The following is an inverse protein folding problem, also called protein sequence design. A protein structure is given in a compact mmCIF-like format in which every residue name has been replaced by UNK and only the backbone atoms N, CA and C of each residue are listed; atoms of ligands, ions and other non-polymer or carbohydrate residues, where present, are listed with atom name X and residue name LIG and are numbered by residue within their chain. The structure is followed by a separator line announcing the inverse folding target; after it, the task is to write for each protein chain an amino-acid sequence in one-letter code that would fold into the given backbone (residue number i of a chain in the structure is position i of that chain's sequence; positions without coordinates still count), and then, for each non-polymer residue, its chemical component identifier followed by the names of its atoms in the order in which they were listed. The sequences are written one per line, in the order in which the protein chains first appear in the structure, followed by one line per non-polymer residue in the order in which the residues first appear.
data_IF_351765789935
#
_entry.id   IF_351765789935
#
_cell.length_a   1.000
_cell.length_b   1.000
_cell.length_c   1.000
_cell.angle_alpha   90.00
_cell.angle_beta   90.00
_cell.angle_gamma   90.00
#
_symmetry.space_group_name_H-M   'P 1'
#
loop_
_entity.id
_entity.type
_entity.pdbx_description
1 polymer ?
#
# COMPACT_ATOMS: atom_id res chain seq x y z
N UNK A 1 -24.12 -1.49 60.49
CA UNK A 1 -23.25 -1.77 58.92
C UNK A 1 -23.09 -3.49 58.83
N UNK A 2 -24.07 -3.72 58.10
CA UNK A 2 -23.70 -5.54 57.68
C UNK A 2 -22.80 -6.07 57.14
N UNK A 3 -21.16 -5.69 57.42
CA UNK A 3 -20.21 -5.74 56.21
C UNK A 3 -20.10 -7.15 55.56
N UNK A 4 -20.67 -8.31 56.37
CA UNK A 4 -20.62 -9.93 55.63
C UNK A 4 -21.66 -9.77 54.70
N UNK A 5 -22.79 -8.76 54.84
CA UNK A 5 -23.78 -9.09 53.55
C UNK A 5 -23.12 -8.12 52.26
N UNK A 6 -22.49 -7.32 52.31
CA UNK A 6 -21.97 -6.03 51.44
C UNK A 6 -20.95 -6.35 50.64
N UNK A 7 -19.82 -7.55 51.64
CA UNK A 7 -18.86 -8.07 50.97
C UNK A 7 -19.49 -9.34 49.91
N UNK A 8 -20.24 -10.32 50.12
CA UNK A 8 -21.15 -11.24 49.13
C UNK A 8 -21.75 -10.14 48.29
N UNK A 9 -22.13 -9.21 48.26
CA UNK A 9 -22.66 -8.96 47.30
C UNK A 9 -21.76 -8.08 46.13
N UNK A 10 -20.56 -7.63 46.55
CA UNK A 10 -19.39 -7.43 45.46
C UNK A 10 -19.37 -8.77 44.75
N UNK A 11 -19.17 -9.53 45.76
CA UNK A 11 -18.69 -11.06 45.25
C UNK A 11 -19.46 -11.58 43.94
N UNK A 12 -20.67 -10.99 43.80
CA UNK A 12 -21.85 -11.54 42.93
C UNK A 12 -21.99 -10.37 42.06
N UNK A 13 -21.35 -9.15 41.75
CA UNK A 13 -21.64 -8.47 40.89
C UNK A 13 -20.27 -8.51 40.07
N UNK A 14 -19.18 -8.92 40.78
CA UNK A 14 -17.84 -8.98 40.21
C UNK A 14 -18.24 -10.63 39.22
N UNK A 15 -18.66 -11.10 39.58
CA UNK A 15 -18.63 -12.55 38.88
C UNK A 15 -19.77 -12.00 37.67
N UNK A 16 -20.81 -11.24 38.14
CA UNK A 16 -21.65 -11.23 36.92
C UNK A 16 -21.09 -10.22 35.87
N UNK A 17 -20.24 -9.44 36.10
CA UNK A 17 -19.45 -8.11 35.57
C UNK A 17 -18.29 -9.30 34.40
N UNK A 18 -17.76 -9.85 34.82
CA UNK A 18 -16.82 -11.00 34.68
C UNK A 18 -17.46 -12.09 33.62
N UNK A 19 -18.57 -12.36 33.43
CA UNK A 19 -19.36 -13.25 32.50
C UNK A 19 -19.83 -12.23 31.51
N UNK A 20 -20.52 -11.26 31.73
CA UNK A 20 -20.26 -9.83 30.58
C UNK A 20 -19.95 -9.77 29.74
N UNK A 21 -18.18 -9.74 30.73
CA UNK A 21 -17.38 -9.81 29.91
C UNK A 21 -16.84 -10.95 28.70
N UNK A 22 -16.80 -12.53 29.80
CA UNK A 22 -16.91 -13.32 28.78
C UNK A 22 -17.78 -13.17 27.30
N UNK A 23 -19.08 -13.12 27.68
CA UNK A 23 -19.78 -13.03 26.43
C UNK A 23 -19.30 -12.13 25.15
N UNK A 24 -19.00 -10.71 25.73
CA UNK A 24 -18.88 -9.69 24.88
C UNK A 24 -17.23 -10.44 24.24
N UNK A 25 -16.55 -10.78 24.97
CA UNK A 25 -15.28 -11.06 24.13
C UNK A 25 -15.27 -12.11 23.27
N UNK A 26 -16.30 -13.45 23.69
CA UNK A 26 -16.77 -14.31 22.77
C UNK A 26 -17.54 -14.10 21.72
N UNK A 27 -18.58 -13.08 22.03
CA UNK A 27 -19.57 -12.24 20.95
C UNK A 27 -18.26 -11.63 19.70
N UNK A 28 -17.22 -11.00 20.37
CA UNK A 28 -16.42 -10.27 19.91
C UNK A 28 -15.21 -11.46 18.85
N UNK A 29 -15.05 -12.40 19.04
CA UNK A 29 -13.91 -13.51 18.49
C UNK A 29 -14.65 -14.06 17.66
N UNK A 30 -16.15 -14.71 18.31
CA UNK A 30 -17.07 -15.32 16.76
C UNK A 30 -17.41 -14.34 15.75
N UNK A 31 -17.54 -12.71 16.16
CA UNK A 31 -17.74 -11.47 14.94
C UNK A 31 -16.27 -12.00 14.37
N UNK A 32 -15.29 -12.15 14.87
CA UNK A 32 -13.76 -12.41 13.91
C UNK A 32 -13.51 -13.05 12.93
N UNK A 33 -14.39 -14.66 13.43
CA UNK A 33 -14.39 -15.66 12.70
C UNK A 33 -15.48 -15.89 11.85
N UNK A 34 -15.93 -15.08 11.14
CA UNK A 34 -17.28 -15.21 10.43
C UNK A 34 -16.67 -15.80 8.89
N UNK A 35 -17.44 -17.05 9.11
CA UNK A 35 -17.07 -18.16 7.93
C UNK A 35 -18.15 -17.56 6.76
N UNK A 36 -17.54 -17.40 5.53
CA UNK A 36 -18.62 -17.05 4.00
C UNK A 36 -19.99 -17.27 4.01
N UNK A 37 -20.85 -17.15 4.92
CA UNK A 37 -22.24 -17.27 4.56
C UNK A 37 -22.87 -16.18 4.21
N UNK A 38 -23.43 -15.70 3.34
CA UNK A 38 -24.41 -14.76 3.19
C UNK A 38 -24.48 -12.97 4.52
N UNK A 39 -24.03 -12.37 3.47
CA UNK A 39 -23.63 -11.05 4.46
C UNK A 39 -25.01 -10.27 3.98
N UNK A 40 -25.75 -10.32 4.93
CA UNK A 40 -26.67 -9.40 5.26
C UNK A 40 -26.66 -8.31 5.27
N UNK A 41 -25.03 -7.84 5.84
CA UNK A 41 -24.57 -5.99 5.55
C UNK A 41 -24.14 -5.51 4.46
N UNK A 42 -24.02 -6.38 3.28
CA UNK A 42 -22.52 -6.28 1.64
C UNK A 42 -23.39 -5.32 1.39
N UNK A 43 -22.58 -4.06 0.72
CA UNK A 43 -23.48 -2.86 -0.16
C UNK A 43 -23.38 -3.48 -1.07
N UNK A 44 -24.83 -3.49 -1.66
CA UNK A 44 -25.63 -3.58 -3.35
C UNK A 44 -24.33 -2.30 -3.63
N UNK A 45 -23.69 -2.40 -4.99
CA UNK A 45 -23.04 -1.39 -5.33
C UNK A 45 -24.35 -0.96 -6.43
N UNK A 46 -24.65 -1.69 -7.26
CA UNK A 46 -25.64 -1.77 -8.16
C UNK A 46 -26.33 -0.75 -7.88
N UNK A 47 -27.39 -1.42 -6.49
CA UNK A 47 -28.94 -0.42 -6.05
C UNK A 47 -28.26 1.19 -5.75
N UNK A 48 -26.69 1.48 -5.46
CA UNK A 48 -26.07 2.87 -4.91
C UNK A 48 -25.74 3.50 -6.33
N UNK A 49 -25.59 2.79 -7.96
CA UNK A 49 -25.86 3.14 -8.55
C UNK A 49 -24.05 3.50 -8.80
N UNK A 50 -22.71 2.98 -7.68
CA UNK A 50 -21.71 2.34 -8.28
C UNK A 50 -21.28 1.82 -8.97
N UNK A 51 -20.36 2.01 -9.79
CA UNK A 51 -19.68 1.66 -10.51
C UNK A 51 -18.13 1.25 -10.07
N UNK A 52 -18.01 -0.09 -9.89
CA UNK A 52 -16.90 -0.79 -9.96
C UNK A 52 -15.51 -1.00 -10.92
N UNK A 53 -14.40 -1.24 -10.81
CA UNK A 53 -13.70 -1.21 -12.31
C UNK A 53 -13.95 -3.28 -12.58
N UNK A 54 -13.78 -3.21 -13.86
CA UNK A 54 -14.36 -4.53 -14.62
C UNK A 54 -13.27 -5.69 -14.44
N UNK A 55 -12.05 -5.11 -13.45
CA UNK A 55 -11.20 -6.18 -12.85
C UNK A 55 -10.48 -6.16 -11.88
N UNK A 56 -11.23 -7.02 -11.03
CA UNK A 56 -10.50 -6.71 -9.16
C UNK A 56 -9.68 -7.92 -8.86
N UNK A 57 -8.46 -7.19 -8.28
CA UNK A 57 -7.56 -8.61 -7.82
C UNK A 57 -8.30 -9.73 -7.04
N UNK A 58 -7.82 -10.54 -7.11
CA UNK A 58 -8.23 -11.82 -5.99
C UNK A 58 -7.10 -11.98 -5.06
N UNK A 59 -7.02 -12.06 -3.85
CA UNK A 59 -6.13 -11.60 -2.93
C UNK A 59 -6.17 -13.24 -2.23
N UNK A 60 -7.32 -14.35 -2.47
CA UNK A 60 -7.16 -15.27 -1.27
C UNK A 60 -6.31 -16.32 -1.21
N UNK A 61 -6.09 -16.24 0.21
CA UNK A 61 -5.04 -16.81 0.65
C UNK A 61 -3.84 -15.97 0.64
N UNK A 62 -3.24 -14.54 0.28
CA UNK A 62 -2.72 -13.69 0.16
C UNK A 62 -2.58 -12.90 1.62
N UNK A 63 -1.42 -12.98 2.25
CA UNK A 63 -1.08 -12.88 3.42
C UNK A 63 0.18 -12.16 3.80
N UNK A 64 -0.33 -10.40 4.17
CA UNK A 64 0.97 -9.56 4.90
C UNK A 64 1.08 -9.03 6.00
N UNK A 65 2.21 -8.10 6.29
CA UNK A 65 2.65 -7.71 7.04
C UNK A 65 3.33 -6.39 7.13
N UNK A 66 4.13 -5.95 8.18
CA UNK A 66 4.37 -4.52 8.29
C UNK A 66 5.75 -4.84 7.64
N UNK A 67 6.34 -4.23 7.19
CA UNK A 67 7.93 -4.36 6.67
C UNK A 67 8.55 -2.82 7.10
N UNK A 68 9.96 -3.16 7.43
CA UNK A 68 10.54 -1.68 7.59
C UNK A 68 11.90 -1.72 6.39
N UNK A 69 12.12 -0.55 5.97
CA UNK A 69 13.12 -0.30 4.72
C UNK A 69 13.68 0.62 4.81
N UNK A 70 15.32 0.64 4.61
CA UNK A 70 16.21 1.48 4.14
C UNK A 70 16.42 2.47 3.27
N UNK A 71 16.43 3.40 2.96
CA UNK A 71 16.69 4.00 1.85
C UNK A 71 18.11 3.83 1.68
N UNK A 72 18.25 3.34 0.36
CA UNK A 72 19.80 3.05 -0.17
C UNK A 72 20.62 4.53 -0.66
N UNK A 73 21.81 4.24 -0.17
CA UNK A 73 22.71 5.85 -0.12
C UNK A 73 23.58 5.36 -1.25
N UNK A 74 23.47 6.41 -2.81
CA UNK A 74 24.09 5.95 -3.38
C UNK A 74 25.72 6.55 -4.20
N UNK A 75 26.03 7.70 -2.16
CA UNK A 75 27.39 7.93 -2.12
C UNK A 75 28.59 7.11 -2.96
N UNK A 76 28.43 6.06 -2.42
CA UNK A 76 29.79 5.19 -3.33
C UNK A 76 29.92 4.84 -4.71
N UNK A 77 28.30 4.39 -5.43
CA UNK A 77 28.18 4.86 -6.57
C UNK A 77 28.40 5.42 -7.46
N UNK A 78 28.51 6.57 -6.97
CA UNK A 78 28.53 7.87 -7.75
C UNK A 78 30.11 8.47 -7.94
N UNK A 79 30.86 8.18 -7.23
CA UNK A 79 32.07 8.61 -6.36
C UNK A 79 32.98 7.79 -7.56
N UNK A 80 32.17 6.53 -8.39
CA UNK A 80 33.19 5.52 -8.93
C UNK A 80 32.48 5.74 -10.25
N UNK A 81 32.08 6.77 -10.97
CA UNK A 81 31.25 6.70 -11.78
C UNK A 81 31.44 8.12 -12.19
N UNK A 82 31.62 8.88 -13.54
CA UNK A 82 31.57 10.30 -13.44
C UNK A 82 30.57 10.81 -14.61
N UNK A 83 29.59 9.36 -14.53
CA UNK A 83 27.88 9.94 -15.32
C UNK A 83 26.71 9.97 -14.22
N UNK A 84 27.16 9.52 -12.79
CA UNK A 84 26.61 9.36 -11.37
C UNK A 84 26.59 10.68 -10.87
N UNK A 85 25.35 11.25 -10.61
CA UNK A 85 25.56 12.12 -9.38
C UNK A 85 24.45 11.97 -8.39
N UNK A 86 24.83 12.35 -7.11
CA UNK A 86 24.10 12.45 -5.95
C UNK A 86 23.36 13.76 -5.50
N UNK A 87 21.97 13.46 -5.10
CA UNK A 87 21.38 14.56 -4.39
C UNK A 87 20.78 14.14 -2.97
N UNK A 88 20.06 14.86 -2.59
CA UNK A 88 19.07 14.56 -0.90
C UNK A 88 20.29 14.07 -0.04
N UNK A 89 21.85 14.10 0.69
CA UNK A 89 21.82 13.24 1.18
C UNK A 89 22.53 12.10 0.33
N UNK A 90 22.70 11.64 -0.91
CA UNK A 90 23.14 10.16 -1.17
C UNK A 90 22.10 9.30 -1.48
N UNK A 91 20.76 9.84 -0.97
CA UNK A 91 19.61 9.05 -1.19
C UNK A 91 18.57 8.65 -2.16
N UNK A 92 19.32 9.30 -3.66
CA UNK A 92 18.91 10.22 -5.04
C UNK A 92 19.61 9.90 -6.03
N UNK A 93 19.96 8.91 -6.30
CA UNK A 93 21.13 8.99 -8.09
C UNK A 93 20.22 9.81 -9.10
N UNK A 94 21.46 10.03 -9.86
CA UNK A 94 20.87 10.76 -11.03
C UNK A 94 21.92 10.12 -11.77
N UNK A 95 21.84 9.47 -13.15
CA UNK A 95 22.65 8.33 -13.68
C UNK A 95 22.36 9.09 -15.49
N UNK A 96 23.20 9.48 -16.14
CA UNK A 96 23.55 9.28 -17.23
C UNK A 96 23.14 8.18 -18.05
N UNK A 97 22.21 8.00 -19.20
CA UNK A 97 22.24 6.47 -19.64
C UNK A 97 24.24 6.61 -20.79
N UNK A 98 24.45 5.42 -21.12
CA UNK A 98 25.59 5.13 -22.25
C UNK A 98 25.11 5.25 -23.39
N UNK A 99 23.68 4.83 -23.88
CA UNK A 99 22.91 4.99 -24.66
C UNK A 99 21.97 5.32 -24.94
N UNK A 100 21.12 6.75 -25.50
CA UNK A 100 19.80 7.05 -24.98
C UNK A 100 18.78 5.77 -25.74
N UNK A 101 17.94 5.71 -25.07
CA UNK A 101 16.80 4.69 -25.62
C UNK A 101 15.79 5.07 -25.53
N UNK A 102 15.00 4.80 -26.97
CA UNK A 102 13.71 5.48 -28.01
C UNK A 102 12.42 4.77 -27.44
N UNK A 103 11.82 5.72 -26.68
CA UNK A 103 10.22 5.74 -26.21
C UNK A 103 9.25 6.31 -27.08
N UNK A 104 9.05 6.47 -28.00
CA UNK A 104 7.75 6.82 -28.89
C UNK A 104 7.40 5.69 -28.88
N UNK A 105 7.23 4.47 -28.95
CA UNK A 105 6.24 3.73 -29.28
C UNK A 105 5.85 2.47 -28.44
N UNK A 106 6.78 1.85 -28.15
CA UNK A 106 6.59 1.01 -26.42
C UNK A 106 7.69 1.27 -25.54
N UNK A 107 7.31 2.31 -24.28
CA UNK A 107 8.59 3.18 -23.80
C UNK A 107 8.29 1.64 -22.39
N UNK A 108 7.58 0.77 -22.46
CA UNK A 108 7.52 0.26 -21.21
C UNK A 108 8.20 -1.38 -21.45
N UNK A 109 7.65 -1.88 -22.60
CA UNK A 109 8.99 -2.73 -23.45
C UNK A 109 10.43 -2.69 -23.84
N UNK A 110 10.33 -1.53 -24.18
CA UNK A 110 11.58 -0.66 -24.59
C UNK A 110 12.63 -0.40 -23.95
N UNK A 111 12.12 0.42 -22.24
CA UNK A 111 12.79 0.48 -21.10
C UNK A 111 13.28 -0.66 -20.31
N UNK A 112 12.17 -1.76 -20.44
CA UNK A 112 12.66 -2.59 -19.40
C UNK A 112 13.96 -3.70 -19.56
N UNK A 113 14.60 -3.67 -20.58
CA UNK A 113 15.79 -4.11 -20.90
C UNK A 113 17.06 -3.65 -20.46
N UNK A 114 16.87 -2.38 -20.38
CA UNK A 114 17.64 -1.03 -19.90
C UNK A 114 18.06 -1.21 -18.16
N UNK A 115 16.61 -1.32 -18.16
CA UNK A 115 16.16 -1.16 -16.51
C UNK A 115 16.96 -2.29 -15.52
N UNK A 116 16.73 -3.76 -16.40
CA UNK A 116 17.30 -5.05 -15.65
C UNK A 116 18.65 -5.54 -15.99
N UNK A 117 19.02 -4.66 -16.72
CA UNK A 117 20.57 -4.74 -17.35
C UNK A 117 21.27 -3.63 -16.55
N UNK A 118 21.06 -2.24 -16.05
CA UNK A 118 21.79 -1.33 -15.88
C UNK A 118 21.95 -0.19 -14.69
N UNK A 119 19.87 -0.40 -14.22
CA UNK A 119 19.55 0.31 -13.17
C UNK A 119 20.43 -0.76 -11.52
N UNK A 120 20.16 -0.30 -10.52
CA UNK A 120 20.39 -0.27 -9.21
C UNK A 120 19.43 -0.90 -9.36
N UNK A 121 19.24 -2.94 -8.54
CA UNK A 121 17.95 -3.67 -8.36
C UNK A 121 17.19 -3.16 -9.54
N UNK A 122 16.98 -3.08 -10.84
CA UNK A 122 16.36 -2.92 -11.75
C UNK A 122 14.99 -3.73 -12.01
N UNK A 123 15.19 -5.36 -11.72
CA UNK A 123 14.56 -6.54 -11.95
C UNK A 123 13.22 -5.98 -10.87
N UNK A 124 13.19 -5.05 -9.57
CA UNK A 124 12.74 -5.13 -8.85
C UNK A 124 11.89 -3.67 -9.01
N UNK A 125 11.34 -2.94 -10.51
CA UNK A 125 10.90 -2.08 -10.89
C UNK A 125 9.37 -2.66 -11.69
N UNK A 126 8.54 -1.65 -11.46
CA UNK A 126 7.28 -1.88 -12.52
C UNK A 126 6.91 -0.73 -12.82
N UNK A 127 6.49 -0.19 -14.10
CA UNK A 127 5.92 0.46 -14.64
C UNK A 127 4.46 1.19 -13.70
N UNK A 128 4.66 2.62 -13.69
CA UNK A 128 3.95 3.11 -12.65
C UNK A 128 2.47 4.00 -13.60
N UNK A 129 2.96 4.99 -14.61
CA UNK A 129 2.64 5.69 -14.92
C UNK A 129 3.85 6.66 -15.89
N UNK A 130 3.46 7.07 -16.87
CA UNK A 130 3.41 7.96 -17.85
C UNK A 130 2.96 9.65 -17.58
N UNK A 131 3.27 10.49 -16.90
CA UNK A 131 3.08 11.84 -16.75
C UNK A 131 3.84 12.78 -17.12
N UNK A 132 3.56 14.11 -17.33
CA UNK A 132 4.63 14.98 -17.62
C UNK A 132 5.81 15.57 -18.33
N UNK A 133 5.89 14.25 -19.15
CA UNK A 133 7.08 14.09 -20.09
C UNK A 133 8.03 13.57 -19.25
N UNK A 134 7.52 12.24 -17.99
CA UNK A 134 8.32 11.73 -17.43
C UNK A 134 7.62 10.15 -17.46
N UNK A 135 8.53 9.32 -17.19
CA UNK A 135 8.21 7.52 -17.79
C UNK A 135 8.33 7.48 -16.34
N UNK A 136 7.45 7.01 -15.15
CA UNK A 136 7.48 6.51 -13.74
C UNK A 136 7.41 5.17 -13.43
N UNK A 137 8.98 4.38 -12.70
CA UNK A 137 8.81 3.01 -12.74
C UNK A 137 8.32 2.82 -10.37
N UNK A 138 7.53 1.90 -10.20
CA UNK A 138 7.76 1.86 -8.59
C UNK A 138 8.71 0.95 -8.33
N UNK A 139 9.13 1.00 -7.05
CA UNK A 139 9.95 -0.49 -6.90
C UNK A 139 8.67 -1.47 -5.92
N UNK A 140 8.84 -2.74 -5.76
CA UNK A 140 8.26 -3.51 -5.70
C UNK A 140 8.75 -4.53 -4.93
N UNK A 141 8.16 -4.84 -3.69
CA UNK A 141 8.82 -5.95 -2.90
C UNK A 141 7.65 -7.77 -2.78
N UNK A 142 8.15 -8.48 -3.00
CA UNK A 142 7.40 -9.61 -3.15
C UNK A 142 6.45 -9.74 -4.09
N UNK A 143 6.48 -8.96 -5.24
CA UNK A 143 5.70 -8.56 -6.34
C UNK A 143 4.54 -7.25 -5.90
N UNK A 144 5.00 -6.64 -4.97
CA UNK A 144 3.39 -5.97 -5.31
C UNK A 144 4.26 -4.22 -5.13
N UNK A 145 3.75 -3.22 -5.11
CA UNK A 145 4.60 -1.90 -5.19
C UNK A 145 4.82 -1.80 -4.26
N UNK A 146 5.76 -0.56 -3.85
CA UNK A 146 5.79 0.42 -2.72
C UNK A 146 5.22 1.68 -3.12
N UNK A 147 4.03 2.15 -3.22
CA UNK A 147 3.32 2.71 -3.78
C UNK A 147 3.30 4.53 -3.43
N UNK A 148 3.72 5.41 -3.91
CA UNK A 148 3.43 6.41 -3.76
C UNK A 148 4.43 7.04 -3.05
N UNK A 149 5.95 6.66 -2.91
CA UNK A 149 6.96 6.71 -1.98
C UNK A 149 8.02 7.55 -3.25
N UNK A 150 8.83 8.71 -2.66
CA UNK A 150 9.91 9.40 -3.61
C UNK A 150 10.87 8.04 -3.10
N UNK A 151 11.20 7.61 -2.27
CA UNK A 151 12.49 6.58 -1.99
C UNK A 151 12.29 5.84 -2.45
N UNK A 152 11.54 5.01 -3.22
CA UNK A 152 10.91 3.64 -3.66
C UNK A 152 10.69 3.89 -5.35
N UNK A 153 11.21 4.90 -6.43
CA UNK A 153 11.01 5.56 -7.17
C UNK A 153 11.91 5.38 -8.66
N UNK A 154 12.04 5.09 -9.80
CA UNK A 154 12.75 5.21 -10.97
C UNK A 154 12.43 6.31 -11.66
N UNK A 155 12.86 6.76 -12.33
CA UNK A 155 11.70 8.28 -13.34
C UNK A 155 12.98 7.97 -14.62
N UNK A 156 12.61 8.42 -15.23
CA UNK A 156 12.74 8.83 -17.10
C UNK A 156 12.23 10.15 -17.11
N UNK A 157 13.63 10.84 -17.71
CA UNK A 157 12.96 12.37 -18.28
C UNK A 157 12.63 12.01 -19.77
N UNK A 158 11.72 12.36 -20.35
CA UNK A 158 11.87 12.07 -21.88
C UNK A 158 11.98 13.54 -22.66
N UNK A 159 12.96 13.38 -23.56
CA UNK A 159 13.47 14.47 -24.39
C UNK A 159 13.03 14.09 -25.59
N UNK A 160 12.50 14.54 -26.32
CA UNK A 160 11.32 14.33 -27.72
C UNK A 160 10.72 13.15 -27.49
N UNK A 161 11.79 12.11 -28.38
CA UNK A 161 11.15 10.34 -28.42
C UNK A 161 12.63 9.84 -27.90
N UNK A 162 13.38 10.19 -26.35
CA UNK A 162 14.27 9.59 -25.84
C UNK A 162 14.59 9.69 -24.67
N UNK A 163 14.95 8.92 -24.28
CA UNK A 163 15.57 8.83 -22.72
C UNK A 163 17.22 9.23 -22.55
N UNK A 164 17.63 9.85 -21.93
CA UNK A 164 19.34 10.13 -21.69
C UNK A 164 19.42 9.85 -20.48
N UNK A 165 18.59 10.14 -19.43
CA UNK A 165 18.58 9.67 -17.55
C UNK A 165 17.97 9.55 -17.30
N UNK A 166 17.85 9.16 -15.90
CA UNK A 166 16.86 8.73 -14.95
C UNK A 166 17.81 8.95 -13.69
N UNK A 167 16.70 9.50 -13.16
CA UNK A 167 16.80 9.68 -11.68
C UNK A 167 15.69 8.48 -10.50
N UNK A 168 16.59 7.87 -9.72
CA UNK A 168 16.47 6.74 -9.08
C UNK A 168 16.48 7.16 -7.55
N UNK A 169 15.27 6.10 -6.82
CA UNK A 169 15.84 5.96 -5.08
C UNK A 169 14.90 4.80 -4.98
N UNK A 170 15.79 3.99 -3.82
CA UNK A 170 15.93 2.83 -3.93
C UNK A 170 15.67 2.38 -2.16
N UNK A 171 14.96 1.27 -1.99
CA UNK A 171 14.48 0.81 -0.47
C UNK A 171 15.37 -0.50 -0.44
N UNK A 172 16.86 -0.48 0.34
CA UNK A 172 17.02 -1.90 0.97
C UNK A 172 16.54 -2.50 2.43
N UNK A 173 17.07 -3.29 2.40
CA UNK A 173 17.04 -3.97 3.60
C UNK A 173 15.52 -4.73 4.21
N UNK A 174 14.71 -4.65 3.10
CA UNK A 174 13.08 -5.21 3.38
C UNK A 174 13.18 -6.04 4.03
N UNK A 175 12.09 -5.56 5.06
CA UNK A 175 12.05 -7.04 6.31
C UNK A 175 11.01 -6.64 6.45
N UNK A 176 10.37 -7.94 7.62
CA UNK A 176 9.49 -7.90 8.27
C UNK A 176 9.79 -6.80 9.58
N UNK A 177 9.09 -5.78 10.09
CA UNK A 177 9.42 -4.72 10.98
C UNK A 177 9.53 -5.65 12.01
N UNK A 178 10.11 -4.99 13.46
CA UNK A 178 10.43 -6.43 14.35
C UNK A 178 9.44 -5.60 15.56
N UNK A 179 8.39 -6.35 15.95
CA UNK A 179 7.12 -5.82 16.81
C UNK A 179 6.64 -7.08 17.06
N UNK A 180 6.32 -7.66 18.27
CA UNK A 180 5.07 -9.25 19.15
C UNK A 180 4.36 -8.95 18.09
N UNK A 181 3.37 -7.97 17.53
CA UNK A 181 2.28 -8.26 17.03
C UNK A 181 2.67 -8.45 15.52
N UNK A 182 3.74 -8.27 14.94
CA UNK A 182 3.75 -8.22 13.08
C UNK A 182 4.07 -9.77 12.79
N UNK A 183 2.51 -10.52 12.87
CA UNK A 183 2.39 -12.03 11.99
C UNK A 183 1.71 -11.29 11.14
N UNK A 184 1.94 -12.64 9.75
CA UNK A 184 1.36 -12.30 8.42
C UNK A 184 -0.18 -12.71 8.88
N UNK A 185 -1.00 -11.70 8.33
CA UNK A 185 -2.41 -11.58 8.21
C UNK A 185 -3.26 -12.08 6.99
N UNK A 186 -4.32 -12.40 7.01
CA UNK A 186 -5.40 -12.46 5.56
C UNK A 186 -5.23 -10.69 5.33
N UNK A 187 -5.46 -10.70 3.46
CA UNK A 187 -5.47 -9.30 3.28
C UNK A 187 -6.86 -9.42 2.86
N UNK A 188 -7.52 -8.13 3.47
CA UNK A 188 -9.11 -7.83 3.14
C UNK A 188 -9.35 -8.05 1.20
N UNK A 189 -10.41 -8.86 0.77
CA UNK A 189 -10.68 -8.62 0.03
C UNK A 189 -10.73 -7.03 -0.91
N UNK A 190 -10.97 -7.05 -2.22
CA UNK A 190 -10.97 -5.59 -2.96
C UNK A 190 -12.21 -5.12 -2.73
N UNK A 191 -13.28 -5.82 -2.74
CA UNK A 191 -14.64 -5.58 -2.15
C UNK A 191 -15.12 -5.30 -0.41
N UNK A 192 -14.38 -5.76 0.51
CA UNK A 192 -13.76 -5.01 1.46
C UNK A 192 -13.63 -3.49 1.60
N UNK A 193 -12.71 -3.46 0.94
CA UNK A 193 -11.91 -2.45 0.82
C UNK A 193 -12.58 -1.60 0.22
N UNK A 194 -13.70 -1.22 -1.04
CA UNK A 194 -14.47 -0.60 -1.17
C UNK A 194 -15.65 -0.16 -0.65
N UNK A 195 -16.04 -1.76 0.42
CA UNK A 195 -17.17 -0.96 1.13
C UNK A 195 -16.93 -0.42 2.14
N UNK A 196 -15.30 -0.46 2.41
CA UNK A 196 -14.55 0.67 3.81
C UNK A 196 -14.67 1.66 3.51
N UNK A 197 -14.70 2.16 1.90
CA UNK A 197 -14.57 3.57 1.92
C UNK A 197 -16.00 3.88 1.68
N UNK A 198 -17.09 3.16 1.34
CA UNK A 198 -18.41 3.07 1.34
C UNK A 198 -19.13 3.59 2.34
N UNK A 199 -18.86 2.87 3.71
CA UNK A 199 -19.70 3.13 4.91
C UNK A 199 -18.50 4.36 5.61
N UNK A 200 -17.57 4.53 5.43
CA UNK A 200 -17.03 5.79 5.83
C UNK A 200 -16.97 7.28 4.76
N UNK A 201 -18.36 6.92 4.12
CA UNK A 201 -18.51 8.05 3.33
C UNK A 201 -17.29 8.72 2.12
N UNK A 202 -16.31 8.12 2.02
CA UNK A 202 -15.67 8.47 1.00
C UNK A 202 -15.86 7.65 -0.27
N UNK A 203 -16.64 6.90 -0.49
CA UNK A 203 -17.42 6.77 -1.63
C UNK A 203 -18.61 6.94 -1.63
N UNK A 204 -19.74 7.31 -2.64
CA UNK A 204 -21.03 7.78 -1.99
C UNK A 204 -21.64 7.26 -3.40
N UNK A 205 -23.31 7.35 -3.40
CA UNK A 205 -24.06 6.76 -4.51
C UNK A 205 -23.79 7.94 -5.65
N UNK A 206 -23.91 6.93 -7.02
CA UNK A 206 -23.41 7.91 -8.25
C UNK A 206 -21.78 7.90 -8.73
N UNK A 207 -21.64 7.64 -7.78
CA UNK A 207 -19.74 7.25 -7.80
C UNK A 207 -18.93 6.70 -8.76
N UNK A 208 -17.96 6.10 -9.37
CA UNK A 208 -17.09 5.40 -9.49
C UNK A 208 -15.72 4.85 -9.01
N UNK A 209 -15.68 3.67 -8.74
CA UNK A 209 -14.22 3.37 -8.72
C UNK A 209 -13.75 3.20 -9.81
N UNK A 210 -12.48 3.93 -10.56
CA UNK A 210 -11.74 3.86 -11.48
C UNK A 210 -10.48 2.60 -11.76
N UNK A 211 -9.98 2.79 -10.14
CA UNK A 211 -9.15 1.08 -9.67
C UNK A 211 -9.04 1.06 -8.94
N UNK A 212 -8.68 -0.41 -8.82
CA UNK A 212 -7.67 -0.88 -7.46
C UNK A 212 -6.82 -1.42 -7.15
N UNK A 213 -5.65 -1.59 -6.37
CA UNK A 213 -4.22 -2.08 -6.77
C UNK A 213 -3.82 -2.34 -4.62
N UNK A 214 -3.61 -4.09 -4.91
CA UNK A 214 -2.69 -3.95 -3.26
C UNK A 214 -1.24 -3.43 -3.51
N UNK A 215 -0.82 -2.86 -2.96
CA UNK A 215 0.57 -2.66 -2.33
C UNK A 215 0.87 -2.36 -1.03
N UNK A 216 2.33 -1.45 -1.00
CA UNK A 216 2.57 -1.75 0.39
C UNK A 216 2.74 0.25 0.29
N UNK A 217 2.61 0.69 1.80
CA UNK A 217 2.27 2.03 1.50
C UNK A 217 2.98 2.84 3.15
N UNK A 218 3.37 4.06 3.06
CA UNK A 218 3.54 4.77 4.47
C UNK A 218 3.06 6.75 4.37
N UNK A 219 2.55 6.98 5.49
CA UNK A 219 2.24 8.31 5.48
C UNK A 219 3.55 8.97 5.54
N UNK A 220 4.78 8.20 6.33
CA UNK A 220 5.78 8.88 6.46
C UNK A 220 6.50 8.89 5.24
N UNK A 221 6.85 9.71 4.26
CA UNK A 221 7.75 9.30 2.77
C UNK A 221 8.91 9.55 3.13
N UNK A 222 9.14 10.75 3.47
CA UNK A 222 10.14 11.77 3.56
C UNK A 222 11.82 11.08 4.24
N UNK A 223 11.33 10.12 5.09
CA UNK A 223 12.37 9.20 6.13
C UNK A 223 13.49 8.22 5.63
N UNK A 224 14.48 8.53 6.01
CA UNK A 224 15.40 7.27 4.93
C UNK A 224 15.07 5.90 5.96
N UNK A 225 14.49 6.07 6.96
CA UNK A 225 13.62 4.24 7.43
C UNK A 225 12.50 4.61 7.22
N UNK A 226 11.85 3.64 7.02
CA UNK A 226 10.34 3.43 6.78
C UNK A 226 10.18 2.44 7.60
N UNK A 227 8.42 2.83 7.74
CA UNK A 227 7.74 1.41 8.36
C UNK A 227 6.18 1.47 7.30
N UNK A 228 6.31 0.35 6.89
CA UNK A 228 5.54 0.23 5.26
C UNK A 228 4.50 -0.70 5.48
N UNK A 229 3.07 -0.38 5.26
CA UNK A 229 2.37 -0.96 5.69
C UNK A 229 1.27 -1.31 4.48
N UNK A 230 0.65 -2.85 4.17
CA UNK A 230 -0.63 -3.13 3.22
C UNK A 230 -1.36 -1.96 3.26
N UNK A 231 -1.43 -1.63 1.95
CA UNK A 231 -2.27 -1.08 1.78
C UNK A 231 -3.54 -1.30 0.14
N UNK A 232 -4.49 -1.12 -0.01
CA UNK A 232 -5.28 -1.17 -0.98
C UNK A 232 -4.91 0.22 -1.56
N UNK A 233 -4.64 0.93 -2.86
CA UNK A 233 -4.55 2.05 -3.22
C UNK A 233 -5.91 1.88 -3.94
N UNK A 234 -6.74 3.18 -4.12
CA UNK A 234 -8.33 2.94 -4.68
C UNK A 234 -8.12 3.99 -5.21
N UNK A 235 -8.74 4.14 -6.49
CA UNK A 235 -8.92 5.83 -7.61
C UNK A 235 -10.30 5.63 -7.57
N UNK A 236 -11.06 6.94 -7.14
CA UNK A 236 -12.72 6.85 -6.94
C UNK A 236 -12.55 8.27 -7.82
N UNK A 237 -13.49 8.07 -8.98
CA UNK A 237 -13.93 9.39 -9.27
C UNK A 237 -15.11 10.27 -8.76
N UNK A 238 -15.27 11.72 -8.51
CA UNK A 238 -15.60 12.28 -7.53
C UNK A 238 -16.20 13.26 -8.77
N UNK A 239 -17.06 12.72 -9.63
CA UNK A 239 -17.81 14.22 -10.71
C UNK A 239 -16.92 14.45 -11.56
N UNK A 240 -15.98 13.71 -12.17
CA UNK A 240 -14.77 13.50 -12.94
C UNK A 240 -13.66 14.46 -12.24
N UNK A 241 -13.36 13.98 -11.09
CA UNK A 241 -12.31 14.27 -10.45
C UNK A 241 -11.79 13.05 -9.61
N UNK A 242 -10.45 12.57 -10.34
CA UNK A 242 -9.87 11.49 -9.44
C UNK A 242 -9.87 11.81 -7.71
N UNK A 243 -9.94 11.19 -7.13
CA UNK A 243 -9.27 10.72 -5.70
C UNK A 243 -8.88 9.51 -5.06
N UNK A 244 -7.79 9.37 -4.69
CA UNK A 244 -7.19 8.32 -3.91
C UNK A 244 -6.81 8.15 -3.21
N UNK A 245 -7.52 6.85 -2.90
CA UNK A 245 -7.38 6.76 -1.26
C UNK A 245 -6.54 5.66 -0.58
N UNK A 246 -5.96 5.34 0.60
CA UNK A 246 -5.12 4.11 0.97
C UNK A 246 -5.86 3.66 1.94
N UNK A 247 -6.09 2.42 1.91
CA UNK A 247 -7.46 1.48 2.53
C UNK A 247 -6.70 0.28 3.48
N UNK A 248 -5.91 0.59 4.16
CA UNK A 248 -5.53 -0.63 5.22
C UNK A 248 -6.14 -1.59 4.97
N UNK A 249 -4.83 -2.83 4.88
CA UNK A 249 -5.43 -4.42 4.00
C UNK A 249 -5.40 -5.42 5.09
N UNK A 250 -4.87 -5.30 6.12
CA UNK A 250 -4.49 -6.49 7.27
C UNK A 250 -5.23 -6.06 8.77
N UNK A 251 -6.05 -5.06 8.44
CA UNK A 251 -6.44 -4.37 10.06
C UNK A 251 -7.96 -5.09 10.23
N UNK A 252 -8.96 -5.67 11.00
CA UNK A 252 -10.24 -5.37 11.23
C UNK A 252 -10.95 -4.17 11.17
N UNK A 253 -10.19 -3.06 11.39
CA UNK A 253 -11.20 -1.87 11.58
C UNK A 253 -10.14 -1.08 10.89
N UNK A 254 -10.00 -1.28 9.21
CA UNK A 254 -8.93 -0.01 8.62
C UNK A 254 -9.13 0.98 8.29
N UNK A 255 -8.02 2.15 8.62
CA UNK A 255 -7.80 3.01 8.60
C UNK A 255 -7.54 3.71 7.15
N UNK A 256 -8.09 4.61 6.93
CA UNK A 256 -8.04 5.07 5.75
C UNK A 256 -7.29 6.79 5.38
N UNK A 257 -6.25 6.66 4.50
CA UNK A 257 -5.55 7.64 4.39
C UNK A 257 -5.87 8.05 2.57
N UNK A 258 -5.79 9.96 2.60
CA UNK A 258 -6.14 10.35 1.45
C UNK A 258 -4.84 10.94 0.62
#
# INVERSE_FOLDING_TARGET
MNWQRAKTLFIIVFFLANLCLIYIYVDKVNKSHVDDSDNENAVNFEQENIKLPKDMPNVEGVKMRLITANSHNFESEAKDDDKADTSNDGFTLTQKMDKAVNVNEDPISTLKPYIDANVYGGTGYQYHETKDGKIIYEQTYDGYPIMNNNRARLSFDVDGKKVKSYTQSTMEDIRPSKGENNQPRDVLSAREAIETLYYNQYLKSGQSVDSIRLGYYTVVKETNVQVLQANWEITVNKNGKPHTYYVEAVSSNPQITE
#
